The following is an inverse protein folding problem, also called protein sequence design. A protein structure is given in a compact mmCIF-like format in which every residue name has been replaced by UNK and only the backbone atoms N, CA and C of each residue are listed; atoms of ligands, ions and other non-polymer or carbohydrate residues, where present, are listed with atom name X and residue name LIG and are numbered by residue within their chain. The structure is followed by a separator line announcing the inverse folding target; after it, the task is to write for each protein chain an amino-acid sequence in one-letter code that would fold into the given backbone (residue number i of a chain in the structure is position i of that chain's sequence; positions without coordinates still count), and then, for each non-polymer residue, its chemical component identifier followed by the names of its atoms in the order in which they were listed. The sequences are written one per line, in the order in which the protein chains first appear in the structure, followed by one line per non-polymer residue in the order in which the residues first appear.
data_IF_014186098500
#
_entry.id   IF_014186098500
#
_cell.length_a   1.000
_cell.length_b   1.000
_cell.length_c   1.000
_cell.angle_alpha   90.00
_cell.angle_beta   90.00
_cell.angle_gamma   90.00
#
_symmetry.space_group_name_H-M   'P 1'
#
loop_
_entity.id
_entity.type
_entity.pdbx_description
1 polymer ?
#
# COMPACT_ATOMS: atom_id res chain seq x y z
N UNK A 1 2.41 18.90 -18.67
CA UNK A 1 1.86 18.12 -18.03
C UNK A 1 1.35 16.89 -17.99
N UNK A 2 1.67 15.89 -18.52
CA UNK A 2 0.90 14.85 -19.16
C UNK A 2 -0.07 14.19 -18.49
N UNK A 3 -1.62 13.87 -19.34
CA UNK A 3 -2.99 13.13 -18.78
C UNK A 3 -2.46 12.27 -17.87
N UNK A 4 -1.68 11.44 -18.35
CA UNK A 4 -1.13 10.21 -18.02
C UNK A 4 -0.35 10.54 -16.96
N UNK A 5 0.44 11.25 -16.53
CA UNK A 5 0.78 11.32 -14.53
C UNK A 5 0.10 11.55 -13.86
N UNK A 6 -1.07 12.59 -14.30
CA UNK A 6 -2.18 13.09 -13.41
C UNK A 6 -2.79 11.23 -13.45
N UNK A 7 -3.63 10.78 -14.15
CA UNK A 7 -3.90 9.87 -13.79
C UNK A 7 -3.42 8.98 -13.05
N UNK A 8 -1.63 8.14 -13.09
CA UNK A 8 -0.98 7.72 -12.35
C UNK A 8 -0.82 7.99 -11.09
N UNK A 9 -0.95 9.56 -10.72
CA UNK A 9 -1.02 9.91 -9.27
C UNK A 9 -2.11 9.82 -8.69
N UNK A 10 -3.24 9.70 -9.28
CA UNK A 10 -4.69 9.44 -8.75
C UNK A 10 -4.84 7.61 -8.63
N UNK A 11 -4.28 7.11 -9.63
CA UNK A 11 -4.44 5.67 -8.84
C UNK A 11 -3.40 5.46 -7.84
N UNK A 12 -2.31 6.09 -7.57
CA UNK A 12 -1.94 5.69 -6.66
C UNK A 12 -2.00 5.90 -5.16
N UNK A 13 -3.23 7.30 -5.20
CA UNK A 13 -3.67 7.64 -4.22
C UNK A 13 -4.77 6.49 -3.90
N UNK A 14 -5.45 6.32 -4.57
CA UNK A 14 -6.58 5.21 -4.38
C UNK A 14 -5.95 4.08 -4.20
N UNK A 15 -4.86 3.50 -4.54
CA UNK A 15 -4.30 2.02 -4.09
C UNK A 15 -3.74 2.38 -2.82
N UNK A 16 -3.37 3.26 -2.25
CA UNK A 16 -2.85 3.67 -0.87
C UNK A 16 -3.82 3.76 -0.06
N UNK A 17 -5.07 4.43 -0.16
CA UNK A 17 -6.76 4.66 0.51
C UNK A 17 -7.31 3.25 0.86
N UNK A 18 -7.48 2.51 -0.16
CA UNK A 18 -7.71 1.08 -0.24
C UNK A 18 -7.40 -0.07 0.40
N UNK A 19 -6.25 0.21 1.02
CA UNK A 19 -5.44 -0.21 1.58
C UNK A 19 -5.00 0.26 3.15
N UNK A 20 -6.06 1.10 3.47
CA UNK A 20 -5.97 2.03 4.49
C UNK A 20 -4.01 2.19 4.84
N UNK A 21 -3.27 2.28 4.46
CA UNK A 21 -2.09 2.78 4.29
C UNK A 21 -1.95 4.33 4.83
N UNK A 22 -0.68 4.89 5.46
CA UNK A 22 -0.92 6.59 5.64
C UNK A 22 0.32 6.61 4.87
N UNK A 23 -0.30 7.80 3.95
CA UNK A 23 0.92 8.44 3.54
C UNK A 23 2.41 8.36 3.83
N UNK A 24 2.51 8.61 5.22
CA UNK A 24 4.03 9.13 5.74
C UNK A 24 4.77 8.06 5.75
N UNK A 25 4.03 6.62 6.17
CA UNK A 25 4.48 5.58 6.18
C UNK A 25 4.87 4.85 4.63
N UNK A 26 4.27 5.12 3.72
CA UNK A 26 4.49 4.57 2.26
C UNK A 26 5.84 5.08 1.88
N UNK A 27 5.75 6.76 2.12
CA UNK A 27 6.79 7.45 1.88
C UNK A 27 7.91 7.44 2.72
N UNK A 28 8.08 7.07 3.84
CA UNK A 28 9.51 6.92 4.21
C UNK A 28 9.81 5.52 3.74
N UNK A 29 9.19 3.90 3.54
CA UNK A 29 9.51 2.61 3.27
C UNK A 29 10.00 2.93 2.12
N UNK A 30 8.97 3.79 0.81
CA UNK A 30 9.68 4.35 -0.24
C UNK A 30 11.22 4.67 -0.57
N UNK A 31 11.00 5.74 0.31
CA UNK A 31 12.33 6.19 0.44
C UNK A 31 12.05 7.08 -0.46
N UNK A 32 11.06 8.15 -0.24
CA UNK A 32 10.63 9.26 -1.38
C UNK A 32 10.47 10.54 -0.48
N UNK A 33 11.18 11.27 -0.78
CA UNK A 33 11.05 12.80 -0.18
C UNK A 33 9.34 13.58 -0.09
N UNK A 34 9.17 13.97 1.16
CA UNK A 34 7.42 14.67 1.38
C UNK A 34 7.47 15.25 -0.03
N UNK A 35 7.89 16.53 -0.43
CA UNK A 35 7.31 17.21 -1.21
C UNK A 35 7.56 16.62 -2.86
N UNK A 36 8.24 15.16 -2.94
CA UNK A 36 8.50 14.43 -4.33
C UNK A 36 7.32 13.64 -4.06
N UNK A 37 6.93 12.75 -3.20
CA UNK A 37 5.67 12.04 -3.25
C UNK A 37 4.35 12.62 -3.42
N UNK A 38 4.31 14.26 -2.65
CA UNK A 38 2.98 14.87 -3.07
C UNK A 38 3.01 15.40 -4.78
N UNK A 39 3.79 15.64 -4.78
CA UNK A 39 4.17 15.98 -6.17
C UNK A 39 3.75 14.77 -7.56
N UNK A 40 4.02 13.64 -6.99
CA UNK A 40 3.91 12.82 -7.76
C UNK A 40 2.67 12.29 -7.43
N UNK A 41 2.03 12.94 -6.29
CA UNK A 41 0.43 12.19 -6.17
C UNK A 41 -0.66 13.34 -7.23
N UNK A 42 0.19 14.61 -7.48
CA UNK A 42 -0.38 15.31 -8.18
C UNK A 42 -0.03 15.30 -10.02
N UNK A 43 0.91 14.56 -10.02
CA UNK A 43 1.02 13.89 -11.33
C UNK A 43 2.30 15.21 -12.05
N UNK A 44 2.84 15.56 -10.84
CA UNK A 44 3.91 16.77 -11.47
C UNK A 44 5.53 15.99 -11.00
N UNK A 45 6.93 16.46 -11.38
CA UNK A 45 7.73 16.20 -11.28
C UNK A 45 8.02 15.01 -12.17
N UNK A 46 9.11 14.57 -11.49
CA UNK A 46 9.96 13.18 -12.32
C UNK A 46 9.08 11.70 -11.58
N UNK A 47 8.06 11.81 -11.84
CA UNK A 47 6.91 10.57 -11.35
C UNK A 47 7.77 9.33 -11.62
N UNK A 48 7.99 9.03 -12.54
CA UNK A 48 8.65 7.43 -13.37
C UNK A 48 9.36 6.97 -12.36
N UNK A 49 10.61 7.99 -11.61
CA UNK A 49 11.17 7.44 -10.76
C UNK A 49 10.95 6.76 -9.44
N UNK A 50 10.02 7.60 -8.81
CA UNK A 50 9.00 7.62 -7.57
C UNK A 50 7.72 6.55 -8.37
N UNK A 51 7.07 6.34 -9.19
CA UNK A 51 6.57 5.14 -9.25
C UNK A 51 7.05 3.95 -9.58
N UNK A 52 8.44 3.61 -10.06
CA UNK A 52 9.62 2.65 -9.64
C UNK A 52 9.64 2.24 -8.42
N UNK A 53 10.33 3.63 -7.60
CA UNK A 53 10.18 3.09 -5.93
C UNK A 53 8.92 2.77 -5.24
N UNK A 54 7.69 2.83 -5.71
CA UNK A 54 7.00 2.05 -4.93
C UNK A 54 6.60 0.71 -5.72
N UNK A 55 6.89 0.41 -6.88
CA UNK A 55 6.50 -0.75 -7.54
C UNK A 55 7.10 -2.13 -7.14
N UNK A 56 9.00 -1.23 -6.80
CA UNK A 56 9.64 -2.12 -5.98
C UNK A 56 9.13 -2.68 -4.64
N UNK A 57 8.45 -1.35 -3.72
CA UNK A 57 8.64 -1.64 -2.31
C UNK A 57 6.87 -2.70 -2.12
N UNK A 58 6.26 -2.59 -2.89
CA UNK A 58 5.08 -2.90 -3.08
C UNK A 58 4.81 -4.23 -4.10
N UNK A 59 6.20 -4.83 -4.54
CA UNK A 59 6.77 -6.17 -5.53
C UNK A 59 5.33 -5.94 -6.73
N UNK A 60 5.19 -4.90 -6.99
CA UNK A 60 4.64 -4.87 -8.50
C UNK A 60 5.64 -4.54 -9.91
N UNK A 61 5.38 -6.33 -10.23
CA UNK A 61 6.22 -6.42 -11.56
C UNK A 61 5.80 -5.75 -12.88
N UNK A 62 4.26 -5.13 -12.67
CA UNK A 62 4.01 -4.25 -14.24
C UNK A 62 4.24 -2.81 -13.87
N UNK A 63 5.01 -2.67 -14.65
CA UNK A 63 5.90 -1.22 -15.03
C UNK A 63 4.06 0.07 -15.46
N UNK A 64 3.71 -0.85 -16.00
CA UNK A 64 2.46 -0.15 -16.52
C UNK A 64 1.64 -0.04 -15.28
N UNK A 65 1.14 -0.84 -14.06
CA UNK A 65 0.55 -0.69 -13.13
C UNK A 65 -0.71 0.06 -12.95
N UNK A 66 0.12 1.41 -12.49
CA UNK A 66 -0.37 2.71 -12.26
C UNK A 66 -1.14 3.35 -13.16
N UNK A 67 -0.70 3.13 -14.76
CA UNK A 67 -1.15 3.89 -15.62
C UNK A 67 -2.57 3.55 -16.16
N UNK A 68 -2.93 2.00 -15.94
CA UNK A 68 -4.13 1.68 -16.53
C UNK A 68 -5.38 2.25 -15.99
N UNK A 69 -5.94 2.32 -17.08
CA UNK A 69 -7.20 3.86 -16.53
C UNK A 69 -8.41 2.69 -16.72
N UNK A 70 -8.71 1.58 -16.43
CA UNK A 70 -9.83 0.55 -16.47
C UNK A 70 -9.23 -0.77 -15.37
N UNK A 71 -8.57 -0.52 -14.75
CA UNK A 71 -8.44 -0.92 -13.65
C UNK A 71 -8.96 -0.27 -12.12
N UNK A 72 -9.05 -1.34 -11.46
CA UNK A 72 -10.21 -0.81 -10.01
C UNK A 72 -9.14 -1.27 -8.97
N UNK A 73 -8.95 -0.22 -8.68
CA UNK A 73 -7.20 -0.03 -7.28
C UNK A 73 -8.12 0.39 -6.40
N UNK A 74 -9.41 0.26 -6.12
CA UNK A 74 -10.59 0.41 -4.82
C UNK A 74 -10.84 -1.31 -4.59
N UNK A 75 -10.36 -1.98 -5.29
CA UNK A 75 -10.54 -3.57 -5.02
C UNK A 75 -9.73 -4.28 -4.39
N UNK A 76 -9.29 -4.22 -2.88
CA UNK A 76 -8.19 -4.91 -2.41
C UNK A 76 -8.29 -6.20 -3.60
N UNK A 77 -6.80 -6.13 -3.82
CA UNK A 77 -6.68 -7.64 -4.82
C UNK A 77 -6.29 -8.54 -3.88
N UNK A 78 -7.64 -9.60 -3.68
CA UNK A 78 -8.35 -10.31 -2.68
C UNK A 78 -7.37 -10.22 -1.33
N UNK A 79 -7.97 -11.29 -0.59
CA UNK A 79 -7.93 -10.94 1.25
C UNK A 79 -6.13 -11.84 0.91
N UNK A 80 -5.26 -10.81 0.60
CA UNK A 80 -4.44 -11.30 1.59
C UNK A 80 -4.55 -11.09 3.24
N UNK A 81 -5.21 -11.99 3.59
CA UNK A 81 -5.30 -11.51 4.53
C UNK A 81 -4.80 -10.32 5.53
N UNK A 82 -5.07 -9.51 7.02
CA UNK A 82 -4.35 -8.47 6.98
C UNK A 82 -2.74 -9.14 7.96
N UNK A 83 -2.60 -10.30 8.08
CA UNK A 83 -2.00 -11.09 8.38
C UNK A 83 -0.50 -10.91 7.11
N UNK A 84 -1.02 -11.69 5.99
CA UNK A 84 -0.06 -11.92 4.80
C UNK A 84 0.54 -10.30 4.62
N UNK A 85 -0.24 -9.27 4.59
CA UNK A 85 0.23 -8.30 4.77
C UNK A 85 1.19 -7.64 5.72
N UNK A 86 0.90 -7.53 6.86
CA UNK A 86 1.78 -7.57 8.48
C UNK A 86 2.67 -7.92 8.36
N UNK A 87 2.88 -9.59 7.92
CA UNK A 87 3.84 -10.22 8.03
C UNK A 87 5.10 -9.96 6.74
N UNK A 88 4.63 -9.42 5.48
CA UNK A 88 5.57 -8.52 4.48
C UNK A 88 6.17 -7.36 4.50
N UNK A 89 5.27 -6.81 5.40
CA UNK A 89 5.22 -5.13 5.47
C UNK A 89 6.63 -4.77 7.11
N UNK A 90 6.52 -5.90 7.83
CA UNK A 90 6.68 -5.64 9.68
C UNK A 90 7.24 -6.86 9.48
N UNK A 91 7.58 -7.80 8.83
CA UNK A 91 7.62 -9.20 9.81
C UNK A 91 8.67 -9.80 9.22
N UNK A 92 9.26 -9.09 7.58
CA UNK A 92 10.42 -9.81 7.03
C UNK A 92 10.78 -11.00 6.92
N UNK A 93 11.49 -11.87 5.80
CA UNK A 93 11.13 -13.42 5.83
C UNK A 93 12.12 -14.12 6.94
N UNK A 94 12.83 -13.64 7.35
CA UNK A 94 13.75 -14.20 8.33
C UNK A 94 13.85 -13.35 9.88
N UNK A 95 12.69 -12.91 10.37
CA UNK A 95 12.35 -12.46 11.97
C UNK A 95 11.09 -12.83 12.78
N UNK A 96 11.17 -14.49 12.91
CA UNK A 96 10.44 -15.54 13.31
C UNK A 96 9.82 -15.12 14.20
N UNK A 97 10.44 -14.43 15.52
CA UNK A 97 9.80 -13.97 16.78
C UNK A 97 9.04 -12.56 16.57
N UNK A 98 9.28 -12.07 15.77
CA UNK A 98 8.58 -10.63 15.05
C UNK A 98 7.24 -10.89 14.24
N UNK A 99 7.38 -12.24 13.34
CA UNK A 99 6.12 -12.83 12.75
C UNK A 99 5.24 -13.46 13.58
N UNK A 100 5.57 -14.09 14.27
CA UNK A 100 5.02 -14.81 15.76
C UNK A 100 3.88 -13.92 16.61
N UNK A 101 5.16 -12.87 16.87
CA UNK A 101 4.49 -11.23 17.62
C UNK A 101 3.24 -10.91 16.45
N UNK A 102 3.52 -10.60 15.49
CA UNK A 102 2.26 -10.32 14.41
C UNK A 102 0.65 -11.22 14.59
N UNK A 103 1.25 -12.38 14.05
CA UNK A 103 0.36 -13.34 14.06
C UNK A 103 -1.06 -13.26 15.66
N UNK A 104 -0.44 -13.16 16.91
CA UNK A 104 -0.84 -12.87 17.83
C UNK A 104 -1.64 -11.81 18.14
N UNK A 105 -1.03 -10.79 17.51
CA UNK A 105 -1.65 -9.51 17.53
C UNK A 105 -2.70 -9.46 16.69
N UNK A 106 -2.97 -9.76 15.48
CA UNK A 106 -4.15 -9.97 14.32
C UNK A 106 -5.32 -10.67 14.85
N UNK A 107 -5.02 -12.44 15.65
CA UNK A 107 -5.79 -12.95 16.38
C UNK A 107 -6.79 -12.44 16.75
N UNK A 108 -5.87 -11.52 17.42
CA UNK A 108 -6.85 -10.63 19.03
C UNK A 108 -7.73 -9.69 18.16
N UNK A 109 -7.32 -8.73 16.60
CA UNK A 109 -7.91 -8.18 16.72
C UNK A 109 -9.29 -8.84 15.97
N UNK A 110 -9.11 -9.72 15.62
CA UNK A 110 -10.44 -10.42 14.50
C UNK A 110 -11.27 -10.96 15.98
N UNK A 111 -10.72 -11.21 16.66
CA UNK A 111 -11.54 -11.66 18.13
C UNK A 111 -12.10 -10.57 18.26
N UNK A 112 -11.71 -8.84 18.84
CA UNK A 112 -12.56 -7.72 18.77
C UNK A 112 -13.49 -7.41 17.45
N UNK A 113 -13.02 -8.02 16.40
CA UNK A 113 -14.08 -7.72 15.06
C UNK A 113 -15.55 -8.82 15.69
N UNK A 114 -15.13 -9.89 15.81
CA UNK A 114 -16.52 -10.67 16.31
C UNK A 114 -17.10 -10.38 17.55
N UNK A 115 -16.74 -9.86 18.57
CA UNK A 115 -17.33 -9.63 19.45
C UNK A 115 -18.16 -8.36 19.47
N UNK A 116 -17.26 -7.27 19.22
CA UNK A 116 -18.33 -5.87 18.23
C UNK A 116 -19.62 -6.55 17.29
N UNK A 117 -19.68 -7.37 16.68
CA UNK A 117 -20.76 -7.80 15.48
C UNK A 117 -21.74 -8.44 16.49
N UNK A 118 -21.28 -9.40 17.44
CA UNK A 118 -22.03 -9.85 18.22
C UNK A 118 -22.93 -9.10 19.44
N UNK A 119 -22.12 -7.63 19.24
CA UNK A 119 -23.18 -7.02 20.38
C UNK A 119 -24.17 -5.71 19.63
N UNK A 120 -24.28 -6.34 18.12
CA UNK A 120 -25.66 -5.40 17.28
C UNK A 120 -26.33 -6.45 17.58
#
# INVERSE_FOLDING_TARGET
MSNINKIAGENIRVFIESRELKNSWVMERAGIGENAFYDMLNGKGNIEEHIKKLSDFFKIDDPMYFYKTDYDYNKPKSILSRKEMALNLVGGEDNQELNEGIEVFLELVELIDVLKVAQE
#
